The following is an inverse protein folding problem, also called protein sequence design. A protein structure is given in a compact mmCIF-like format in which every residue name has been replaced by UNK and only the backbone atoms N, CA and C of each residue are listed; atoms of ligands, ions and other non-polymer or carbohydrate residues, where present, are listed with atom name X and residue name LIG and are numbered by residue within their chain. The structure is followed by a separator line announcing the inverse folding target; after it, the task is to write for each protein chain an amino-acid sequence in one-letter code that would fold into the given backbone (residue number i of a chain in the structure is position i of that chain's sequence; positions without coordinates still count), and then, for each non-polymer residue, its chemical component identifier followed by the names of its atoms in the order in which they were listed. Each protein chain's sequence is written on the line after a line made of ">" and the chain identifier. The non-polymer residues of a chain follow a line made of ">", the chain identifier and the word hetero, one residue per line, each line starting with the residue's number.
data_IF_876949241251
#
_entry.id   IF_876949241251
#
_cell.length_a   1.000
_cell.length_b   1.000
_cell.length_c   1.000
_cell.angle_alpha   90.00
_cell.angle_beta   90.00
_cell.angle_gamma   90.00
#
_symmetry.space_group_name_H-M   'P 1'
#
loop_
_entity.id
_entity.type
_entity.pdbx_description
1 polymer ?
#
# COMPACT_ATOMS: atom_id res chain seq x y z
N UNK A 1 16.68 85.02 3.96
CA UNK A 1 17.46 84.46 3.28
C UNK A 1 17.95 83.31 4.19
N UNK A 2 18.57 82.73 3.67
CA UNK A 2 19.01 80.91 4.70
C UNK A 2 20.33 81.90 5.22
N UNK A 3 20.74 80.91 6.51
CA UNK A 3 21.49 80.52 6.74
C UNK A 3 21.63 79.46 7.81
N UNK A 4 22.67 78.45 8.57
CA UNK A 4 23.22 77.29 9.38
C UNK A 4 22.39 76.22 9.30
N UNK A 5 22.51 75.25 8.89
CA UNK A 5 24.42 74.39 9.00
C UNK A 5 24.11 73.24 10.46
N UNK A 6 23.72 71.96 9.92
CA UNK A 6 23.38 70.85 10.34
C UNK A 6 24.70 70.69 11.79
N UNK A 7 24.34 70.06 12.61
CA UNK A 7 24.92 69.09 13.46
C UNK A 7 24.63 68.00 13.92
N UNK A 8 25.44 66.91 13.71
CA UNK A 8 25.32 65.47 13.30
C UNK A 8 25.29 64.89 14.75
N UNK A 9 24.16 64.41 15.01
CA UNK A 9 23.73 62.87 16.29
C UNK A 9 24.24 61.59 15.66
N UNK A 10 25.37 61.30 15.80
CA UNK A 10 25.46 59.56 15.75
C UNK A 10 24.93 58.51 16.50
N UNK A 11 23.92 58.03 15.94
CA UNK A 11 23.18 57.02 16.63
C UNK A 11 23.19 55.77 15.80
N UNK A 12 24.59 54.64 16.72
CA UNK A 12 24.95 53.34 16.50
C UNK A 12 23.76 52.45 16.88
N UNK A 13 22.84 51.98 15.59
CA UNK A 13 21.83 50.86 15.47
C UNK A 13 22.72 49.55 15.99
N UNK A 14 22.76 48.89 17.13
CA UNK A 14 23.52 47.60 17.47
C UNK A 14 22.31 46.69 16.19
N UNK A 15 23.08 46.64 15.36
CA UNK A 15 22.16 45.02 14.72
C UNK A 15 22.32 43.96 15.47
N UNK A 16 21.19 43.41 16.36
CA UNK A 16 21.17 42.26 17.32
C UNK A 16 20.93 41.38 16.28
N UNK A 17 22.63 40.71 15.47
CA UNK A 17 22.19 39.30 14.84
C UNK A 17 21.40 38.19 15.23
N UNK A 18 20.55 38.11 15.40
CA UNK A 18 19.63 36.81 16.13
C UNK A 18 20.31 35.73 15.16
N UNK A 19 21.37 35.23 15.54
CA UNK A 19 22.28 33.84 15.50
C UNK A 19 20.99 32.49 15.25
N UNK A 20 20.45 32.27 14.33
CA UNK A 20 20.08 31.54 14.01
C UNK A 20 20.57 30.20 13.73
N UNK A 21 20.59 29.28 15.83
CA UNK A 21 21.08 28.12 15.36
C UNK A 21 20.32 27.25 14.74
N UNK A 22 21.33 26.43 13.94
CA UNK A 22 20.39 25.32 12.97
C UNK A 22 20.32 24.07 13.76
N UNK A 23 19.17 23.46 13.54
CA UNK A 23 18.90 21.92 13.55
C UNK A 23 19.12 21.66 15.31
N UNK A 24 17.27 21.74 15.67
CA UNK A 24 17.05 20.50 16.68
C UNK A 24 17.30 19.47 16.83
N UNK A 25 18.04 18.62 17.67
CA UNK A 25 18.69 17.51 17.34
C UNK A 25 17.05 16.30 17.20
N UNK A 26 17.11 15.95 16.15
CA UNK A 26 16.65 14.63 15.89
C UNK A 26 16.40 13.58 16.66
N UNK A 27 15.51 13.18 17.08
CA UNK A 27 15.70 11.61 18.12
C UNK A 27 15.53 10.76 16.78
N UNK A 28 16.98 9.79 17.14
CA UNK A 28 17.12 9.02 15.96
C UNK A 28 17.72 7.57 16.96
N UNK A 29 16.85 6.50 15.96
CA UNK A 29 17.04 4.72 16.70
C UNK A 29 17.59 4.81 14.92
N UNK A 30 19.23 3.38 15.58
CA UNK A 30 19.57 2.58 14.23
C UNK A 30 19.35 1.36 14.43
N UNK A 31 18.63 0.48 13.98
CA UNK A 31 18.27 -0.96 14.16
C UNK A 31 19.69 -1.42 14.28
N UNK A 32 20.29 -2.39 14.67
CA UNK A 32 21.63 -3.44 14.54
C UNK A 32 21.54 -4.50 15.08
N UNK A 33 22.07 -5.22 15.56
CA UNK A 33 22.80 -6.67 16.29
C UNK A 33 22.49 -6.42 17.73
N UNK A 34 22.91 -5.55 18.08
CA UNK A 34 22.86 -4.85 19.61
C UNK A 34 22.10 -3.83 19.78
N UNK A 35 20.82 -3.31 18.71
CA UNK A 35 19.60 -2.29 19.42
C UNK A 35 18.91 -2.43 18.02
N UNK A 36 17.78 -2.70 18.92
CA UNK A 36 16.13 -3.33 18.24
C UNK A 36 15.45 -2.20 18.50
N UNK A 37 15.35 -1.07 18.97
CA UNK A 37 14.80 0.21 18.78
C UNK A 37 13.21 -0.23 19.40
N UNK A 38 13.70 -0.67 21.01
CA UNK A 38 12.21 -1.41 21.89
C UNK A 38 11.95 -0.52 21.77
N UNK A 39 10.28 -0.13 21.63
CA UNK A 39 9.47 1.10 21.74
C UNK A 39 9.37 2.01 23.51
N UNK A 40 10.11 0.97 24.42
CA UNK A 40 9.89 1.38 26.02
C UNK A 40 11.27 2.35 26.08
N UNK A 41 12.62 2.27 25.61
CA UNK A 41 14.02 2.49 25.28
C UNK A 41 13.87 3.98 24.42
N UNK A 42 13.06 4.28 23.48
CA UNK A 42 12.26 5.48 22.36
C UNK A 42 12.44 6.57 23.32
N UNK A 43 13.41 7.62 23.36
CA UNK A 43 12.97 9.07 23.90
C UNK A 43 12.43 9.77 22.53
N UNK A 44 11.14 10.26 22.37
CA UNK A 44 10.69 11.27 21.78
C UNK A 44 11.57 12.72 21.48
N UNK A 45 11.67 13.38 20.34
CA UNK A 45 11.65 14.55 20.03
C UNK A 45 10.66 15.50 20.60
N UNK A 46 11.48 16.17 21.55
CA UNK A 46 9.91 17.43 21.94
C UNK A 46 9.38 18.69 20.74
N UNK A 47 10.03 18.03 20.13
CA UNK A 47 9.28 18.90 18.31
C UNK A 47 7.96 18.32 18.22
N UNK A 48 8.38 17.07 17.64
CA UNK A 48 6.97 16.58 17.23
C UNK A 48 6.43 15.37 17.34
N UNK A 49 6.95 14.77 19.17
CA UNK A 49 6.69 13.60 19.64
C UNK A 49 7.29 12.29 18.78
N UNK A 50 8.12 12.08 17.74
CA UNK A 50 8.74 11.26 17.20
C UNK A 50 10.06 11.11 17.47
N UNK A 51 10.52 9.65 17.05
CA UNK A 51 11.70 8.93 17.04
C UNK A 51 12.35 8.39 15.33
N UNK A 52 12.61 8.65 14.47
CA UNK A 52 13.34 8.83 13.44
C UNK A 52 13.99 7.01 13.54
N UNK A 53 13.32 5.87 12.93
CA UNK A 53 14.52 4.71 13.31
C UNK A 53 14.78 4.40 11.82
N UNK A 54 16.66 4.22 11.90
CA UNK A 54 16.97 3.65 10.65
C UNK A 54 17.07 2.04 10.58
N UNK A 55 16.40 1.21 9.81
CA UNK A 55 16.39 -0.22 9.82
C UNK A 55 17.55 -0.65 9.10
N UNK A 56 18.53 0.34 8.54
CA UNK A 56 19.83 -0.24 7.97
C UNK A 56 19.69 -1.20 7.05
N UNK A 57 20.78 -1.76 6.61
CA UNK A 57 21.18 -2.66 5.64
C UNK A 57 20.72 -2.40 3.81
N UNK A 58 20.22 -2.83 2.96
CA UNK A 58 20.00 -2.07 1.95
C UNK A 58 18.72 -1.97 1.66
N UNK A 59 18.34 -1.25 2.58
CA UNK A 59 16.60 -0.68 2.84
C UNK A 59 16.81 0.80 2.25
N UNK A 60 16.08 1.76 1.21
CA UNK A 60 16.39 2.75 0.62
C UNK A 60 14.97 2.77 -0.20
N UNK A 61 14.44 4.00 -0.30
CA UNK A 61 13.04 4.15 -1.33
C UNK A 61 13.77 3.59 -2.55
N UNK A 62 12.78 3.50 -3.51
CA UNK A 62 13.04 2.33 -4.55
C UNK A 62 13.43 3.45 -5.78
N UNK A 63 13.59 4.95 -5.59
CA UNK A 63 14.44 5.66 -6.54
C UNK A 63 15.41 6.24 -5.69
N UNK A 64 16.06 6.00 -4.73
CA UNK A 64 16.77 6.66 -4.15
C UNK A 64 18.30 6.73 -4.83
N UNK A 65 18.73 5.88 -5.52
CA UNK A 65 20.12 5.56 -6.16
C UNK A 65 19.66 6.42 -7.00
N UNK A 66 18.96 7.35 -7.90
CA UNK A 66 18.87 7.81 -8.97
C UNK A 66 19.98 9.41 -8.88
N UNK A 67 20.51 9.55 -10.43
CA UNK A 67 21.30 10.50 -10.18
C UNK A 67 20.97 10.83 -11.84
N UNK A 68 20.48 11.92 -12.17
CA UNK A 68 20.21 12.37 -13.13
C UNK A 68 22.06 13.29 -14.04
N UNK A 69 21.63 12.72 -15.63
CA UNK A 69 22.84 12.55 -16.51
C UNK A 69 22.94 13.74 -17.31
N UNK A 70 22.17 14.51 -17.18
CA UNK A 70 22.10 15.95 -18.06
C UNK A 70 22.01 17.24 -17.00
N UNK A 71 22.03 17.24 -15.44
CA UNK A 71 22.14 18.28 -14.29
C UNK A 71 22.83 17.83 -13.16
N UNK A 72 22.53 18.53 -12.28
CA UNK A 72 23.60 17.60 -10.97
C UNK A 72 23.05 16.77 -9.50
N UNK A 73 21.45 16.69 -9.98
CA UNK A 73 20.61 16.06 -8.96
C UNK A 73 21.17 14.66 -9.12
N UNK A 74 21.26 14.38 -7.29
CA UNK A 74 20.87 13.30 -7.18
C UNK A 74 20.36 12.62 -6.03
N UNK A 75 19.37 11.79 -5.96
CA UNK A 75 18.95 11.46 -4.48
C UNK A 75 19.88 10.62 -4.09
N UNK A 76 20.10 10.77 -2.62
CA UNK A 76 20.50 9.61 -1.58
C UNK A 76 20.18 10.21 -0.57
N UNK A 77 19.21 9.36 0.35
CA UNK A 77 18.65 9.76 1.48
C UNK A 77 18.49 8.48 1.84
N UNK A 78 19.40 7.93 3.06
CA UNK A 78 18.79 6.92 3.85
C UNK A 78 17.76 6.82 4.37
N UNK A 79 16.68 5.70 3.64
CA UNK A 79 15.24 5.51 4.44
C UNK A 79 15.27 5.36 5.78
N UNK A 80 14.23 5.98 6.69
CA UNK A 80 13.55 5.53 7.80
C UNK A 80 12.28 5.59 7.96
N UNK A 81 11.67 4.84 8.86
CA UNK A 81 10.27 5.49 9.12
C UNK A 81 9.91 6.02 10.37
N UNK A 82 9.22 6.75 11.32
CA UNK A 82 8.94 7.11 12.41
C UNK A 82 7.88 6.75 13.22
N UNK A 83 8.35 6.63 14.63
CA UNK A 83 7.71 5.87 15.35
C UNK A 83 7.42 7.12 16.32
N UNK A 84 6.10 7.29 16.39
CA UNK A 84 5.24 7.94 17.99
C UNK A 84 4.79 7.06 19.21
N UNK A 85 5.79 7.04 20.27
CA UNK A 85 5.66 6.52 21.25
C UNK A 85 4.32 6.52 21.89
N UNK A 86 3.85 5.85 22.46
CA UNK A 86 2.05 6.05 23.16
C UNK A 86 3.11 6.82 24.43
N UNK A 87 2.70 7.84 24.95
CA UNK A 87 2.92 8.58 26.48
C UNK A 87 2.80 7.82 27.49
N UNK A 88 1.78 6.51 28.07
CA UNK A 88 1.59 6.17 28.47
C UNK A 88 2.55 5.04 28.88
N UNK A 89 3.25 3.98 27.27
CA UNK A 89 3.68 3.08 27.79
C UNK A 89 2.90 1.86 27.08
N UNK A 90 1.08 2.30 26.94
CA UNK A 90 0.52 1.32 26.60
C UNK A 90 0.99 0.20 25.23
N UNK A 91 1.41 -0.62 24.96
CA UNK A 91 1.34 -1.54 24.11
C UNK A 91 0.37 -2.65 23.18
N UNK A 92 -0.97 -1.91 24.04
CA UNK A 92 -2.15 -2.66 23.83
C UNK A 92 -2.86 -2.65 21.85
N UNK A 93 -2.29 -0.68 21.39
CA UNK A 93 -2.57 -0.51 20.32
C UNK A 93 -1.53 0.01 19.44
N UNK A 94 -1.56 -0.26 18.51
CA UNK A 94 -0.53 0.06 16.87
C UNK A 94 -1.37 0.81 15.89
N UNK A 95 -1.05 1.81 15.18
CA UNK A 95 -1.80 2.39 14.06
C UNK A 95 -0.05 2.45 13.41
N UNK A 96 -0.10 1.57 12.28
CA UNK A 96 0.79 1.61 10.81
C UNK A 96 -0.09 2.73 9.71
N UNK A 97 0.74 3.41 9.64
CA UNK A 97 0.13 4.49 8.57
C UNK A 97 1.33 4.44 7.26
N UNK A 98 0.49 4.28 6.15
CA UNK A 98 1.57 4.47 5.22
C UNK A 98 1.15 6.14 4.29
N UNK A 99 2.30 6.79 3.98
CA UNK A 99 1.80 7.89 3.33
C UNK A 99 1.90 7.59 2.00
N UNK A 100 1.25 8.06 1.61
CA UNK A 100 0.80 8.14 -0.33
C UNK A 100 1.83 9.57 -1.05
N UNK A 101 2.25 9.60 -2.23
CA UNK A 101 2.87 10.71 -2.60
C UNK A 101 3.81 10.78 -4.12
N UNK A 102 2.54 10.18 -4.92
CA UNK A 102 2.53 10.09 -6.32
C UNK A 102 2.97 9.16 -6.90
N UNK A 103 3.10 8.75 -7.83
CA UNK A 103 3.29 7.43 -8.88
C UNK A 103 3.77 7.41 -10.12
N UNK A 104 4.21 6.37 -10.22
CA UNK A 104 4.14 5.62 -11.48
C UNK A 104 3.83 4.16 -12.56
N UNK A 105 3.93 4.05 -13.43
CA UNK A 105 3.31 2.95 -13.98
C UNK A 105 4.25 1.80 -15.06
N UNK A 106 5.10 2.46 -15.13
CA UNK A 106 5.90 1.65 -16.02
C UNK A 106 7.05 2.43 -15.76
N UNK A 107 8.12 2.10 -16.60
CA UNK A 107 9.85 2.34 -16.96
C UNK A 107 9.97 3.87 -17.32
N UNK A 108 9.05 4.44 -18.59
CA UNK A 108 8.51 5.96 -18.81
C UNK A 108 8.23 6.63 -18.21
N UNK A 109 7.15 6.09 -17.48
CA UNK A 109 6.24 7.14 -16.41
C UNK A 109 7.22 7.62 -15.13
N UNK A 110 7.99 6.48 -14.86
CA UNK A 110 8.81 6.69 -13.60
C UNK A 110 9.48 7.34 -13.77
N UNK A 111 10.23 7.06 -15.10
CA UNK A 111 11.71 7.85 -15.74
C UNK A 111 11.49 9.44 -15.73
N UNK A 112 10.50 9.45 -16.28
CA UNK A 112 9.65 11.33 -16.09
C UNK A 112 9.56 11.65 -15.05
N UNK A 113 8.42 11.04 -14.18
CA UNK A 113 7.89 11.68 -13.18
C UNK A 113 9.39 12.48 -11.74
N UNK A 114 10.54 10.87 -12.22
CA UNK A 114 11.76 10.97 -11.53
C UNK A 114 12.18 12.44 -12.31
N UNK A 115 12.58 12.59 -13.57
CA UNK A 115 12.76 14.39 -13.78
C UNK A 115 11.75 15.13 -13.45
N UNK A 116 10.97 15.36 -13.24
CA UNK A 116 9.79 16.63 -12.63
C UNK A 116 9.54 16.26 -11.13
N UNK A 117 10.45 15.30 -10.50
CA UNK A 117 10.26 15.40 -8.89
C UNK A 117 11.29 16.91 -8.56
N UNK A 118 11.93 17.50 -9.62
CA UNK A 118 12.88 18.96 -9.60
C UNK A 118 12.31 19.88 -10.05
N UNK A 119 11.22 19.88 -10.40
CA UNK A 119 10.04 20.98 -10.39
C UNK A 119 9.29 21.67 -9.46
N UNK A 120 8.89 23.26 -9.93
CA UNK A 120 8.26 23.36 -9.25
C UNK A 120 6.71 22.90 -8.26
N UNK A 121 6.51 21.39 -8.77
CA UNK A 121 5.47 20.74 -7.89
C UNK A 121 6.01 19.36 -8.49
N UNK A 122 6.44 18.86 -7.60
CA UNK A 122 7.53 17.31 -7.59
C UNK A 122 5.86 16.54 -8.40
N UNK A 123 5.52 15.46 -9.14
CA UNK A 123 5.20 14.56 -9.25
C UNK A 123 5.31 13.11 -8.96
N UNK A 124 6.17 12.84 -7.97
CA UNK A 124 6.18 11.93 -6.87
C UNK A 124 7.60 12.21 -6.14
N UNK A 125 7.83 11.59 -4.93
CA UNK A 125 8.59 11.84 -3.84
C UNK A 125 9.52 10.97 -4.19
N UNK A 126 10.91 11.05 -4.05
CA UNK A 126 12.27 10.23 -4.13
C UNK A 126 12.77 9.76 -3.07
N UNK A 127 12.34 10.49 -1.94
CA UNK A 127 13.40 10.31 -0.70
C UNK A 127 12.22 10.45 0.97
N UNK A 128 12.39 9.38 1.91
CA UNK A 128 11.49 9.32 2.89
C UNK A 128 11.90 11.23 3.72
N UNK A 129 9.74 11.54 3.56
CA UNK A 129 10.02 12.55 4.47
C UNK A 129 9.36 12.46 5.78
N UNK A 130 9.54 13.59 6.83
CA UNK A 130 8.70 13.40 7.54
C UNK A 130 7.48 13.69 7.84
N UNK A 131 6.69 13.51 8.50
CA UNK A 131 5.49 14.18 8.97
C UNK A 131 4.66 14.01 10.26
N UNK A 132 3.88 14.75 10.59
CA UNK A 132 3.19 14.83 12.02
C UNK A 132 1.85 15.16 11.89
N UNK A 133 1.53 15.58 10.69
CA UNK A 133 0.22 15.65 10.10
C UNK A 133 -1.07 14.87 10.44
N UNK A 134 -2.39 15.34 10.74
CA UNK A 134 -3.79 14.70 11.27
C UNK A 134 -3.49 13.68 11.98
N UNK A 135 -3.99 12.59 11.15
CA UNK A 135 -4.22 10.91 12.71
C UNK A 135 -2.89 11.10 13.51
N UNK A 136 -1.69 11.55 13.26
CA UNK A 136 -0.67 11.53 13.27
C UNK A 136 -0.28 12.70 14.26
N UNK A 137 -0.73 14.17 14.53
CA UNK A 137 -1.11 14.94 15.16
C UNK A 137 -1.46 14.33 16.25
N UNK A 138 -0.72 14.49 17.95
CA UNK A 138 -1.54 13.85 19.02
C UNK A 138 -2.13 15.21 19.81
N UNK A 139 -1.70 16.50 19.19
CA UNK A 139 -2.20 17.84 19.69
C UNK A 139 -3.48 18.38 19.29
N UNK A 140 -4.14 17.31 18.31
CA UNK A 140 -5.80 17.41 18.24
C UNK A 140 -6.17 16.74 19.28
N UNK A 141 -7.57 17.39 20.00
CA UNK A 141 -8.55 17.27 20.52
C UNK A 141 -8.99 15.88 20.56
N UNK A 142 -9.80 15.97 18.77
CA UNK A 142 -10.65 14.60 18.31
C UNK A 142 -9.88 13.08 17.94
N UNK A 143 -8.18 13.63 17.91
CA UNK A 143 -7.70 12.27 17.29
C UNK A 143 -7.96 11.08 18.13
N UNK A 144 -8.64 10.18 17.76
CA UNK A 144 -8.68 8.88 18.18
C UNK A 144 -7.37 8.36 18.56
N UNK A 145 -6.30 8.00 17.55
CA UNK A 145 -4.95 7.29 17.69
C UNK A 145 -4.00 8.23 18.32
N UNK A 146 -4.58 9.17 19.34
CA UNK A 146 -3.29 10.57 19.81
C UNK A 146 -2.87 9.55 21.01
N UNK A 147 -3.48 8.49 21.50
CA UNK A 147 -3.10 7.78 22.54
C UNK A 147 -2.63 5.94 21.96
N UNK A 148 -2.43 5.77 20.59
CA UNK A 148 -1.87 4.54 20.41
C UNK A 148 -0.31 4.61 20.04
N UNK A 149 0.41 3.43 19.76
CA UNK A 149 1.77 3.71 19.47
C UNK A 149 1.52 4.21 18.30
N UNK A 150 2.05 4.42 17.49
CA UNK A 150 2.46 5.01 15.75
C UNK A 150 3.49 4.82 15.16
N UNK A 151 3.50 4.29 14.06
CA UNK A 151 4.62 3.79 12.86
C UNK A 151 3.95 4.94 11.77
N UNK A 152 4.51 5.54 11.46
CA UNK A 152 4.63 6.61 10.18
C UNK A 152 5.80 5.79 9.10
N UNK A 153 5.28 4.97 8.06
CA UNK A 153 5.76 4.71 6.97
C UNK A 153 5.95 6.07 5.87
N UNK A 154 7.01 6.41 5.50
CA UNK A 154 7.33 7.62 4.67
C UNK A 154 7.04 7.06 3.28
N UNK A 155 6.41 7.78 2.57
CA UNK A 155 6.61 7.58 1.03
C UNK A 155 7.65 6.79 0.52
N UNK A 156 7.63 5.88 -0.23
CA UNK A 156 8.68 5.62 -1.48
C UNK A 156 8.16 4.40 -2.39
N UNK A 157 6.92 3.99 -2.76
CA UNK A 157 6.10 3.34 -3.18
C UNK A 157 5.18 3.62 -3.30
N UNK A 158 3.83 3.68 -4.12
CA UNK A 158 2.16 3.92 -4.20
C UNK A 158 1.44 3.06 -3.56
N UNK A 159 -0.01 3.10 -3.00
CA UNK A 159 -1.16 2.34 -3.19
C UNK A 159 -2.10 3.01 -3.46
N UNK A 160 -3.07 2.23 -4.22
CA UNK A 160 -4.48 2.80 -4.83
C UNK A 160 -5.80 2.04 -4.88
N UNK A 161 -7.08 2.22 -4.23
CA UNK A 161 -7.85 1.82 -4.44
C UNK A 161 -8.21 0.71 -5.65
N UNK A 162 -7.07 0.84 -6.71
CA UNK A 162 -6.86 0.26 -8.08
C UNK A 162 -8.50 0.41 -9.02
N UNK A 163 -8.88 1.28 -9.02
CA UNK A 163 -9.76 1.78 -10.29
C UNK A 163 -8.62 1.93 -11.05
N UNK A 164 -8.20 0.89 -12.00
CA UNK A 164 -7.81 1.08 -13.52
C UNK A 164 -8.58 0.77 -14.98
N UNK A 165 -7.58 1.11 -15.67
CA UNK A 165 -8.42 1.13 -17.06
C UNK A 165 -8.38 -0.60 -17.73
N UNK A 166 -9.35 -1.03 -18.32
CA UNK A 166 -10.21 -2.60 -17.82
C UNK A 166 -8.46 -3.46 -18.94
N UNK A 167 -8.20 -2.55 -19.64
CA UNK A 167 -7.28 -2.81 -20.53
C UNK A 167 -5.94 -3.45 -19.66
N UNK A 168 -5.60 -2.41 -18.27
CA UNK A 168 -4.32 -3.01 -17.63
C UNK A 168 -4.94 -3.14 -16.10
N UNK A 169 -4.83 -4.85 -16.42
CA UNK A 169 -5.20 -4.83 -14.82
C UNK A 169 -4.03 -4.73 -14.12
N UNK A 170 -4.89 -4.53 -12.48
CA UNK A 170 -4.07 -3.98 -11.69
C UNK A 170 -2.66 -4.69 -10.88
N UNK A 171 -2.50 -6.25 -11.68
CA UNK A 171 -1.28 -7.15 -11.65
C UNK A 171 -0.25 -6.50 -12.72
N UNK A 172 -0.28 -5.74 -13.57
CA UNK A 172 0.81 -5.56 -14.39
C UNK A 172 1.79 -4.22 -13.63
N UNK A 173 0.65 -3.49 -12.80
CA UNK A 173 1.76 -2.91 -12.13
C UNK A 173 2.51 -3.57 -10.44
N UNK A 174 1.91 -4.45 -9.90
CA UNK A 174 2.58 -5.35 -9.02
C UNK A 174 3.23 -6.11 -9.77
N UNK A 175 3.46 -6.74 -11.19
CA UNK A 175 4.42 -7.04 -11.53
C UNK A 175 5.60 -6.13 -11.95
N UNK A 176 5.33 -4.84 -12.09
CA UNK A 176 6.44 -3.28 -12.34
C UNK A 176 7.07 -3.59 -10.75
N UNK A 177 6.74 -3.54 -9.85
CA UNK A 177 6.68 -3.26 -8.52
C UNK A 177 7.52 -4.68 -7.93
N UNK A 178 7.71 -5.69 -8.48
CA UNK A 178 7.54 -7.07 -8.34
C UNK A 178 7.04 -7.37 -6.85
N UNK A 179 6.06 -7.13 -6.73
CA UNK A 179 5.10 -7.25 -5.74
C UNK A 179 4.47 -8.62 -5.63
N UNK A 180 4.04 -9.44 -6.94
CA UNK A 180 3.61 -10.60 -7.34
C UNK A 180 4.81 -11.61 -6.75
N UNK A 181 5.85 -11.31 -7.05
CA UNK A 181 6.82 -12.46 -6.00
C UNK A 181 6.91 -12.00 -4.74
N UNK A 182 6.13 -11.79 -3.72
CA UNK A 182 6.44 -11.66 -2.66
C UNK A 182 5.53 -12.60 -2.16
N UNK A 183 5.89 -13.45 -1.09
CA UNK A 183 4.74 -14.31 -0.25
C UNK A 183 4.02 -13.17 0.67
N UNK A 184 2.51 -12.89 -0.01
CA UNK A 184 1.50 -12.84 0.76
C UNK A 184 0.55 -13.73 1.15
N UNK A 185 0.89 -15.13 1.22
CA UNK A 185 -0.67 -15.82 2.10
C UNK A 185 -1.28 -16.09 0.88
N UNK A 186 -1.49 -15.59 -0.03
CA UNK A 186 -2.23 -16.04 -1.43
C UNK A 186 -2.09 -16.89 -1.82
N UNK A 187 -3.47 -17.99 -2.64
CA UNK A 187 -3.56 -19.05 -2.89
C UNK A 187 -2.45 -19.07 -4.35
N UNK A 188 -2.48 -20.28 -4.65
CA UNK A 188 -1.48 -20.65 -5.80
C UNK A 188 -2.05 -20.33 -7.55
N UNK A 189 -3.26 -20.06 -7.56
CA UNK A 189 -3.78 -19.65 -8.52
C UNK A 189 -3.86 -17.98 -8.27
N UNK A 190 -4.10 -17.46 -8.21
CA UNK A 190 -3.96 -16.00 -7.94
C UNK A 190 -2.70 -15.60 -7.81
N UNK A 191 -1.80 -16.09 -6.94
CA UNK A 191 -0.25 -15.93 -7.40
C UNK A 191 -0.06 -16.07 -8.70
N UNK A 192 -0.44 -17.40 -9.43
CA UNK A 192 0.15 -17.18 -10.73
C UNK A 192 -0.47 -16.16 -11.97
N UNK A 193 -2.12 -15.64 -11.40
CA UNK A 193 -2.50 -14.92 -11.99
C UNK A 193 -2.08 -13.51 -11.95
N UNK A 194 -1.42 -13.03 -10.73
CA UNK A 194 -0.73 -12.00 -10.76
C UNK A 194 0.67 -12.04 -11.06
N UNK A 195 1.38 -13.13 -11.08
CA UNK A 195 2.68 -13.17 -12.11
C UNK A 195 2.56 -12.88 -13.42
N UNK A 196 1.52 -13.79 -14.27
CA UNK A 196 1.04 -13.42 -15.88
C UNK A 196 0.27 -12.21 -15.58
N UNK A 197 0.57 -10.99 -15.04
CA UNK A 197 -0.28 -9.39 -15.42
C UNK A 197 -1.15 -9.66 -15.89
N UNK A 198 -2.10 -10.63 -15.02
CA UNK A 198 -3.75 -10.82 -15.89
C UNK A 198 -4.71 -10.46 -14.11
N UNK A 199 -4.51 -10.50 -13.17
CA UNK A 199 -5.09 -10.34 -11.87
C UNK A 199 -5.99 -9.49 -11.64
N UNK A 200 -7.05 -9.29 -11.82
CA UNK A 200 -7.93 -7.60 -11.48
C UNK A 200 -7.17 -7.21 -9.81
N UNK A 201 -7.79 -6.27 -9.68
CA UNK A 201 -8.11 -5.09 -8.00
C UNK A 201 -9.03 -5.97 -7.59
N UNK A 202 -10.04 -7.09 -7.79
CA UNK A 202 -11.08 -7.68 -7.54
C UNK A 202 -10.68 -9.11 -6.88
N UNK A 203 -9.62 -9.62 -8.13
CA UNK A 203 -9.72 -10.60 -7.37
C UNK A 203 -8.57 -11.01 -6.21
N UNK A 204 -7.65 -9.91 -6.69
CA UNK A 204 -6.54 -9.55 -5.71
C UNK A 204 -6.92 -9.08 -4.10
N UNK A 205 -7.71 -8.56 -3.99
CA UNK A 205 -8.49 -8.07 -2.65
C UNK A 205 -9.40 -9.25 -1.86
N UNK A 206 -10.04 -9.76 -2.91
CA UNK A 206 -10.90 -10.91 -2.62
C UNK A 206 -10.18 -11.66 -2.21
N UNK A 207 -9.31 -12.13 -2.25
CA UNK A 207 -8.27 -13.15 -2.07
C UNK A 207 -7.52 -12.96 -0.68
N UNK A 208 -7.15 -11.70 -0.39
CA UNK A 208 -7.12 -10.83 0.58
C UNK A 208 -7.83 -10.94 1.98
N UNK A 209 -9.43 -10.71 1.74
CA UNK A 209 -10.37 -10.97 2.33
C UNK A 209 -10.58 -12.38 2.71
N UNK A 210 -10.15 -13.59 1.96
CA UNK A 210 -10.63 -15.06 2.17
C UNK A 210 -9.17 -15.33 2.98
N UNK A 211 -7.94 -14.71 2.38
CA UNK A 211 -7.07 -15.24 3.84
C UNK A 211 -7.01 -14.63 5.21
N UNK A 212 -7.61 -13.26 5.41
CA UNK A 212 -7.64 -12.53 6.31
C UNK A 212 -9.04 -11.78 6.99
N UNK A 213 -10.05 -13.26 7.35
CA UNK A 213 -11.43 -12.83 7.14
C UNK A 213 -11.67 -12.30 8.40
N UNK A 214 -11.25 -12.13 9.49
CA UNK A 214 -11.16 -11.31 10.66
C UNK A 214 -11.20 -9.98 10.61
N UNK A 215 -10.17 -9.68 9.79
CA UNK A 215 -9.94 -8.53 9.35
C UNK A 215 -11.04 -7.49 8.78
N UNK A 216 -11.39 -5.90 9.48
CA UNK A 216 -12.49 -5.20 9.53
C UNK A 216 -12.12 -3.92 8.15
N UNK A 217 -12.68 -3.93 7.57
CA UNK A 217 -11.96 -2.87 6.34
C UNK A 217 -12.87 -1.47 6.32
N UNK A 218 -12.00 -0.23 6.19
CA UNK A 218 -13.02 0.89 5.87
C UNK A 218 -12.30 1.59 4.97
N UNK A 219 -13.27 2.01 3.17
CA UNK A 219 -13.01 2.54 2.63
C UNK A 219 -13.36 4.06 2.62
N UNK A 220 -12.44 4.78 2.25
CA UNK A 220 -12.69 6.23 2.79
C UNK A 220 -12.23 7.34 1.23
N UNK A 221 -13.37 7.62 0.60
CA UNK A 221 -13.05 8.03 -1.16
C UNK A 221 -14.09 9.05 -1.68
N UNK A 222 -12.88 9.87 -2.11
CA UNK A 222 -13.88 10.94 -2.59
C UNK A 222 -14.39 10.37 -3.64
N UNK A 223 -15.98 10.82 -4.12
CA UNK A 223 -16.69 9.92 -5.45
C UNK A 223 -16.31 10.69 -6.93
N UNK A 224 -15.26 11.67 -6.95
CA UNK A 224 -14.72 11.98 -7.66
C UNK A 224 -13.58 12.62 -7.85
N UNK A 225 -12.34 11.73 -7.18
CA UNK A 225 -10.95 11.76 -6.39
C UNK A 225 -10.16 12.09 -7.82
N UNK A 226 -9.96 13.75 -8.23
CA UNK A 226 -9.08 14.19 -9.34
C UNK A 226 -7.44 13.47 -9.52
N UNK A 227 -7.28 12.98 -8.39
CA UNK A 227 -5.66 12.23 -8.42
C UNK A 227 -5.76 10.92 -8.89
N UNK A 228 -6.77 10.23 -8.29
CA UNK A 228 -7.01 8.62 -9.31
C UNK A 228 -7.24 8.90 -10.38
N UNK A 229 -8.24 9.88 -10.94
CA UNK A 229 -8.60 10.34 -12.20
C UNK A 229 -7.31 10.23 -13.05
N UNK A 230 -6.22 11.10 -12.54
CA UNK A 230 -5.04 11.61 -13.17
C UNK A 230 -4.45 10.08 -13.53
N UNK A 231 -4.38 9.37 -12.66
CA UNK A 231 -3.70 7.93 -12.14
C UNK A 231 -4.20 6.64 -12.92
N UNK A 232 -5.27 6.94 -13.75
CA UNK A 232 -5.99 6.20 -14.69
C UNK A 232 -6.06 6.57 -16.03
N UNK A 233 -5.33 8.23 -16.30
CA UNK A 233 -4.97 8.42 -17.15
C UNK A 233 -3.72 8.28 -17.53
N UNK A 234 -2.91 7.99 -16.54
CA UNK A 234 -1.33 7.83 -16.67
C UNK A 234 -1.39 6.26 -16.67
N UNK A 235 -1.53 5.46 -16.26
CA UNK A 235 -2.34 4.13 -16.45
C UNK A 235 -2.85 3.47 -18.38
N UNK A 236 -3.85 4.56 -18.30
CA UNK A 236 -4.28 4.11 -19.87
C UNK A 236 -3.23 5.16 -21.42
N UNK A 237 -2.68 6.03 -20.96
CA UNK A 237 -2.07 6.61 -21.91
C UNK A 237 -0.37 6.81 -21.95
N UNK A 238 -0.21 6.49 -20.81
CA UNK A 238 1.12 6.02 -20.55
C UNK A 238 1.93 7.53 -20.49
N UNK A 239 2.90 7.70 -20.63
CA UNK A 239 3.78 9.41 -20.27
C UNK A 239 3.37 10.30 -21.69
N UNK A 240 3.07 9.55 -22.90
CA UNK A 240 2.70 10.50 -24.15
C UNK A 240 1.09 11.15 -23.90
N UNK A 241 0.53 10.91 -23.25
CA UNK A 241 -0.55 11.07 -22.47
C UNK A 241 -0.37 12.43 -21.63
N UNK A 242 0.76 13.17 -21.24
CA UNK A 242 0.68 14.33 -20.38
C UNK A 242 1.50 15.41 -21.09
N UNK A 243 0.55 16.68 -20.28
CA UNK A 243 -0.34 16.45 -19.31
C UNK A 243 -1.55 15.82 -19.77
N UNK A 244 -1.96 14.78 -18.76
CA UNK A 244 -3.21 14.66 -19.17
C UNK A 244 -4.89 15.79 -19.15
N UNK A 245 -5.86 15.95 -19.72
CA UNK A 245 -6.32 16.76 -20.03
C UNK A 245 -7.75 16.46 -20.38
N UNK A 246 -8.04 15.40 -21.11
CA UNK A 246 -9.26 14.25 -20.70
C UNK A 246 -9.58 13.23 -19.86
N UNK A 247 -9.70 13.41 -18.30
CA UNK A 247 -9.64 12.68 -17.49
C UNK A 247 -11.08 12.42 -17.49
N UNK A 248 -11.11 10.81 -16.84
CA UNK A 248 -12.59 10.14 -17.47
C UNK A 248 -13.65 10.72 -16.10
N UNK A 249 -14.85 10.82 -16.85
CA UNK A 249 -15.89 11.47 -15.90
C UNK A 249 -16.35 10.90 -14.37
N UNK A 250 -16.41 11.98 -13.29
CA UNK A 250 -16.68 11.61 -11.82
C UNK A 250 -17.39 10.24 -12.15
N UNK A 251 -18.46 10.45 -12.76
CA UNK A 251 -19.67 9.37 -12.51
C UNK A 251 -19.08 7.74 -13.43
N UNK A 252 -18.27 7.96 -13.99
CA UNK A 252 -17.39 6.70 -14.38
C UNK A 252 -16.75 6.08 -13.67
N UNK A 253 -15.88 7.06 -13.12
CA UNK A 253 -15.02 6.80 -11.53
C UNK A 253 -15.42 6.09 -10.20
N UNK A 254 -17.07 6.86 -10.30
CA UNK A 254 -17.53 6.47 -8.90
C UNK A 254 -18.20 5.27 -9.56
N UNK A 255 -18.68 4.79 -10.13
CA UNK A 255 -19.38 3.82 -10.51
C UNK A 255 -18.47 2.28 -10.50
N UNK A 256 -16.73 2.58 -11.42
CA UNK A 256 -16.35 1.43 -11.34
C UNK A 256 -15.86 0.98 -9.89
N UNK A 257 -15.63 2.18 -9.02
CA UNK A 257 -15.33 2.32 -7.37
C UNK A 257 -16.50 1.73 -6.74
N UNK A 258 -17.41 2.07 -7.13
CA UNK A 258 -18.67 1.63 -6.56
C UNK A 258 -18.69 -0.42 -6.96
N UNK A 259 -18.70 -0.34 -7.86
CA UNK A 259 -18.63 -2.25 -8.54
C UNK A 259 -17.53 -2.76 -7.63
N UNK A 260 -16.56 -2.48 -7.55
CA UNK A 260 -15.61 -2.74 -6.94
C UNK A 260 -15.36 -2.95 -5.30
N UNK A 261 -16.04 -1.78 -4.73
CA UNK A 261 -16.14 -1.76 -3.57
C UNK A 261 -17.48 -2.52 -3.03
N UNK A 262 -18.43 -2.92 -3.91
CA UNK A 262 -20.11 -3.69 -3.64
C UNK A 262 -19.54 -5.37 -4.32
N UNK A 263 -18.17 -5.56 -4.87
CA UNK A 263 -17.47 -6.52 -4.82
C UNK A 263 -16.89 -7.62 -3.74
N UNK A 264 -16.31 -6.49 -2.64
CA UNK A 264 -15.71 -7.23 -1.42
C UNK A 264 -16.79 -6.55 -0.05
N UNK A 265 -17.85 -5.89 -0.38
CA UNK A 265 -18.93 -6.23 0.08
C UNK A 265 -19.76 -7.89 0.00
N UNK A 266 -19.97 -8.02 -1.07
CA UNK A 266 -20.19 -9.66 -1.03
C UNK A 266 -19.37 -10.71 -0.71
N UNK A 267 -18.36 -10.48 -0.84
CA UNK A 267 -16.85 -11.65 -0.55
C UNK A 267 -16.91 -11.57 0.97
N UNK A 268 -16.76 -10.64 1.81
CA UNK A 268 -16.89 -9.85 3.46
C UNK A 268 -18.03 -9.26 4.21
N UNK A 269 -18.69 -9.07 5.27
CA UNK A 269 -19.97 -8.41 5.87
C UNK A 269 -18.87 -7.57 6.93
N UNK A 270 -17.53 -7.47 6.48
CA UNK A 270 -16.86 -6.72 7.36
C UNK A 270 -16.35 -5.50 6.80
N UNK A 271 -16.78 -5.47 5.08
CA UNK A 271 -16.40 -4.12 4.72
C UNK A 271 -17.13 -3.22 5.27
N UNK A 272 -16.50 -1.26 5.57
CA UNK A 272 -17.12 -0.24 5.55
C UNK A 272 -17.03 0.23 4.55
N UNK A 273 -17.81 1.16 4.13
CA UNK A 273 -17.41 2.34 3.16
C UNK A 273 -18.26 3.78 3.11
N UNK A 274 -17.04 4.97 2.99
CA UNK A 274 -17.28 6.23 3.65
C UNK A 274 -16.91 7.35 2.32
N UNK A 275 -18.30 7.62 1.49
CA UNK A 275 -18.06 8.05 0.06
C UNK A 275 -18.31 9.67 0.58
N UNK A 276 -17.13 10.94 0.03
CA UNK A 276 -17.20 12.23 0.26
C UNK A 276 -17.84 12.85 -1.28
N UNK A 277 -18.68 13.87 -1.41
CA UNK A 277 -18.70 14.55 -2.52
C UNK A 277 -17.55 14.95 -2.97
N UNK A 278 -17.74 15.06 -4.38
CA UNK A 278 -16.10 16.37 -5.00
C UNK A 278 -14.93 15.40 -5.05
N UNK A 279 -14.04 15.95 -5.26
CA UNK A 279 -12.37 15.58 -5.96
C UNK A 279 -11.68 15.71 -5.37
N UNK A 280 -12.01 15.76 -3.71
CA UNK A 280 -10.72 15.67 -2.82
C UNK A 280 -10.12 14.58 -2.87
N UNK A 281 -8.77 14.51 -2.78
CA UNK A 281 -7.57 13.25 -2.88
C UNK A 281 -7.11 13.40 -0.90
N UNK A 282 -7.38 12.43 -0.68
CA UNK A 282 -6.76 11.84 0.79
C UNK A 282 -7.76 12.70 2.09
N UNK A 283 -7.56 12.21 3.00
CA UNK A 283 -8.09 12.78 4.16
C UNK A 283 -7.97 12.74 5.61
N UNK A 284 -6.86 11.77 6.04
CA UNK A 284 -6.65 11.41 7.14
C UNK A 284 -5.57 12.07 7.62
N UNK A 285 -4.31 12.44 6.48
CA UNK A 285 -3.15 13.69 6.64
C UNK A 285 -3.66 15.55 7.02
N UNK A 286 -5.36 15.38 6.95
CA UNK A 286 -5.79 16.43 7.18
C UNK A 286 -5.97 16.73 8.58
N UNK A 287 -5.36 18.10 9.28
CA UNK A 287 -5.97 17.99 10.94
C UNK A 287 -7.12 18.41 10.99
N UNK A 288 -8.46 18.34 10.21
CA UNK A 288 -9.66 18.42 10.61
C UNK A 288 -10.56 17.60 10.10
N UNK A 289 -9.62 16.31 9.87
CA UNK A 289 -9.76 15.17 9.24
C UNK A 289 -11.61 14.36 9.44
N UNK A 290 -11.79 14.59 11.10
CA UNK A 290 -13.00 14.23 11.73
C UNK A 290 -14.33 14.73 11.60
N UNK A 291 -13.86 15.89 10.47
CA UNK A 291 -14.98 16.77 10.04
C UNK A 291 -15.48 16.26 8.77
N UNK A 292 -14.55 15.57 8.05
CA UNK A 292 -15.33 15.26 6.56
C UNK A 292 -16.53 15.18 6.65
N UNK A 293 -17.51 15.25 5.79
CA UNK A 293 -18.94 14.56 6.00
C UNK A 293 -18.98 13.70 4.67
N UNK A 294 -19.67 12.65 4.90
CA UNK A 294 -20.30 11.59 3.91
C UNK A 294 -21.17 12.28 2.78
N UNK A 295 -21.61 11.57 1.71
CA UNK A 295 -22.51 11.73 1.04
C UNK A 295 -24.30 11.23 1.54
N UNK A 296 -24.22 10.43 3.06
CA UNK A 296 -25.09 10.18 4.00
C UNK A 296 -25.03 11.36 4.97
N UNK A 297 -24.35 12.26 5.09
CA UNK A 297 -24.23 13.06 6.06
C UNK A 297 -23.93 12.63 7.63
N UNK A 298 -22.90 11.86 7.38
CA UNK A 298 -22.36 10.84 8.66
C UNK A 298 -20.82 12.13 8.38
N UNK A 299 -20.21 12.08 9.76
CA UNK A 299 -18.75 12.54 10.01
C UNK A 299 -17.93 11.38 9.64
N UNK A 300 -16.51 11.80 9.60
CA UNK A 300 -15.45 10.72 9.34
C UNK A 300 -15.20 10.27 10.69
N UNK A 301 -14.88 11.15 11.46
CA UNK A 301 -14.10 10.94 12.97
C UNK A 301 -15.23 9.84 13.80
N UNK A 302 -17.11 10.17 13.36
CA UNK A 302 -17.58 9.34 14.06
C UNK A 302 -17.80 7.78 13.63
N UNK A 303 -17.83 7.73 12.61
CA UNK A 303 -17.62 6.87 11.56
C UNK A 303 -16.47 5.75 11.95
N UNK A 304 -14.95 6.56 11.98
CA UNK A 304 -13.60 5.49 12.50
C UNK A 304 -14.06 5.46 14.12
N UNK A 305 -14.22 5.99 14.89
CA UNK A 305 -14.53 5.40 15.95
C UNK A 305 -15.68 4.38 16.22
N UNK A 306 -16.95 4.11 15.27
CA UNK A 306 -17.70 3.37 15.63
C UNK A 306 -17.19 2.17 14.79
N UNK A 307 -16.17 2.11 13.58
CA UNK A 307 -15.46 0.83 13.25
C UNK A 307 -14.34 0.32 14.13
N UNK A 308 -13.97 1.32 14.89
CA UNK A 308 -12.54 0.65 16.04
C UNK A 308 -13.52 -0.26 17.33
N UNK A 309 -14.54 0.45 17.22
CA UNK A 309 -15.33 -0.10 18.29
C UNK A 309 -16.07 -1.72 18.45
N UNK A 310 -16.54 -1.66 16.77
CA UNK A 310 -16.83 -2.98 16.45
C UNK A 310 -15.82 -4.17 16.57
N UNK A 311 -14.70 -3.60 15.78
CA UNK A 311 -13.39 -4.52 15.37
C UNK A 311 -12.78 -5.17 16.83
N UNK A 312 -12.82 -3.91 18.21
CA UNK A 312 -12.64 -4.42 19.71
C UNK A 312 -13.45 -5.54 19.96
N UNK A 313 -15.06 -4.97 19.78
CA UNK A 313 -15.65 -6.03 20.75
C UNK A 313 -15.47 -7.67 20.26
N UNK A 314 -14.76 -7.63 18.87
CA UNK A 314 -14.47 -9.39 18.48
C UNK A 314 -13.66 -9.74 18.97
N UNK A 315 -12.29 -8.90 19.29
CA UNK A 315 -11.39 -9.64 20.22
C UNK A 315 -11.08 -9.96 21.92
N UNK A 316 -12.66 -10.14 21.77
CA UNK A 316 -12.96 -10.03 23.83
C UNK A 316 -13.08 -11.77 23.61
N UNK A 317 -13.79 -12.44 22.51
CA UNK A 317 -14.26 -13.86 22.33
C UNK A 317 -13.07 -14.80 22.39
N UNK A 318 -11.86 -14.43 21.84
CA UNK A 318 -11.03 -15.32 21.81
C UNK A 318 -10.07 -15.55 23.12
N UNK A 319 -10.92 -16.38 24.43
CA UNK A 319 -9.90 -16.78 25.82
C UNK A 319 -8.60 -17.79 24.77
N UNK A 320 -7.61 -17.19 24.98
CA UNK A 320 -6.23 -17.93 24.69
C UNK A 320 -6.23 -19.98 25.44
N UNK A 321 -6.37 -20.38 24.31
CA UNK A 321 -6.38 -22.20 24.51
C UNK A 321 -4.68 -22.62 25.20
N UNK A 322 -4.75 -22.76 25.96
CA UNK A 322 -2.90 -22.92 26.34
C UNK A 322 -2.32 -23.83 25.48
N UNK A 323 -1.22 -23.35 24.90
CA UNK A 323 -0.08 -24.11 24.21
C UNK A 323 0.61 -25.28 24.84
N UNK A 324 0.24 -26.35 24.41
CA UNK A 324 0.93 -27.67 24.98
C UNK A 324 2.62 -27.51 25.17
N UNK A 325 3.20 -27.70 26.46
CA UNK A 325 4.54 -27.61 26.36
C UNK A 325 4.77 -28.81 25.99
N UNK A 326 5.75 -28.84 24.97
CA UNK A 326 6.82 -29.63 24.01
C UNK A 326 7.65 -30.22 25.25
N UNK A 327 7.94 -31.49 26.01
CA UNK A 327 8.41 -32.21 26.72
C UNK A 327 9.35 -33.40 26.16
N UNK A 328 10.43 -33.45 25.37
CA UNK A 328 11.25 -34.25 24.94
C UNK A 328 11.31 -35.52 25.96
N UNK A 329 10.95 -36.95 25.35
CA UNK A 329 11.30 -37.62 26.22
C UNK A 329 11.83 -39.44 24.98
N UNK A 330 12.93 -39.57 25.22
CA UNK A 330 13.45 -40.58 24.27
C UNK A 330 13.18 -42.21 24.62
N UNK A 331 12.95 -43.04 23.63
CA UNK A 331 13.04 -44.48 23.16
C UNK A 331 12.40 -45.20 24.63
N UNK A 332 11.99 -46.63 24.40
CA UNK A 332 11.84 -47.57 25.33
C UNK A 332 10.43 -48.95 24.61
N UNK A 333 11.49 -49.67 23.63
CA UNK A 333 10.26 -50.55 23.04
C UNK A 333 9.91 -51.81 23.99
N UNK A 334 8.97 -52.68 23.25
CA UNK A 334 8.84 -54.15 23.18
C UNK A 334 7.91 -54.52 22.90
N UNK A 335 7.64 -55.52 21.95
CA UNK A 335 6.49 -56.35 21.58
C UNK A 335 5.20 -56.42 21.48
N UNK A 336 4.49 -56.96 20.82
CA UNK A 336 3.40 -58.07 20.14
C UNK A 336 2.03 -58.01 20.99
N UNK A 337 0.68 -58.05 20.37
CA UNK A 337 0.19 -59.39 19.94
C UNK A 337 -1.18 -58.83 19.18
N UNK A 338 -1.60 -59.75 17.88
CA UNK A 338 -2.87 -59.54 17.44
C UNK A 338 -3.30 -61.43 17.49
N UNK A 339 -3.87 -62.02 17.77
CA UNK A 339 -5.47 -61.73 16.56
C UNK A 339 -6.65 -61.65 16.63
N UNK A 340 -7.59 -61.21 15.86
CA UNK A 340 -9.40 -62.26 15.75
C UNK A 340 -10.37 -60.52 15.11
N UNK A 341 -10.75 -60.72 14.02
CA UNK A 341 -11.50 -60.83 13.51
C UNK A 341 -12.98 -61.40 13.33
N UNK A 342 -13.44 -60.43 13.21
CA UNK A 342 -15.02 -60.98 12.33
C UNK A 342 -15.93 -60.31 11.29
N UNK A 343 -16.90 -60.96 10.61
CA UNK A 343 -17.33 -60.47 9.23
C UNK A 343 -19.11 -60.20 9.18
N UNK A 344 -19.58 -59.41 9.04
CA UNK A 344 -20.92 -59.58 8.46
C UNK A 344 -21.57 -58.22 7.57
N UNK A 345 -22.23 -58.55 6.36
CA UNK A 345 -22.66 -58.27 5.12
C UNK A 345 -23.22 -59.24 4.08
N UNK A 346 -24.53 -59.22 3.70
CA UNK A 346 -25.58 -57.70 3.14
C UNK A 346 -26.67 -58.68 3.23
N UNK A 347 -27.08 -57.43 2.16
CA UNK A 347 -28.68 -57.31 1.90
C UNK A 347 -28.81 -55.94 1.44
N UNK A 348 -29.20 -55.23 0.10
CA UNK A 348 -30.49 -55.31 -0.96
C UNK A 348 -32.13 -54.74 -0.26
N UNK A 349 -32.71 -54.37 -1.12
CA UNK A 349 -32.64 -53.69 -2.30
C UNK A 349 -32.69 -52.36 -2.87
N UNK A 350 -32.85 -51.39 -3.80
CA UNK A 350 -33.82 -51.45 -5.23
C UNK A 350 -33.68 -50.80 -6.10
N UNK A 351 -33.79 -50.60 -6.81
CA UNK A 351 -34.05 -49.14 -7.94
C UNK A 351 -34.89 -49.05 -8.87
N UNK A 352 -35.11 -48.12 -9.88
CA UNK A 352 -35.89 -48.08 -10.67
C UNK A 352 -35.78 -46.37 -11.24
N UNK A 353 -35.72 -45.77 -12.63
CA UNK A 353 -35.23 -46.18 -13.98
C UNK A 353 -35.67 -45.10 -14.83
N UNK A 354 -34.24 -45.13 -15.64
CA UNK A 354 -34.75 -43.75 -17.02
C UNK A 354 -35.24 -44.52 -18.17
N UNK A 355 -36.08 -44.07 -19.20
CA UNK A 355 -36.06 -44.49 -20.51
C UNK A 355 -35.16 -43.19 -21.68
N UNK A 356 -34.19 -43.94 -22.64
CA UNK A 356 -33.77 -43.19 -23.68
C UNK A 356 -33.92 -43.64 -25.14
N UNK A 357 -33.97 -42.75 -25.45
CA UNK A 357 -33.79 -42.93 -27.19
C UNK A 357 -33.22 -41.93 -28.02
N UNK A 358 -31.78 -42.01 -28.49
CA UNK A 358 -31.25 -42.96 -29.81
C UNK A 358 -32.06 -41.87 -30.99
N UNK A 359 -30.75 -41.47 -32.07
CA UNK A 359 -29.86 -41.88 -32.52
C UNK A 359 -29.14 -40.85 -33.40
N UNK A 360 -28.17 -40.74 -33.73
CA UNK A 360 -27.44 -40.92 -35.44
C UNK A 360 -25.79 -39.70 -35.20
N UNK A 361 -25.01 -40.56 -35.65
CA UNK A 361 -23.72 -39.99 -36.31
C UNK A 361 -23.44 -41.26 -37.12
N UNK A 362 -22.71 -40.21 -38.61
CA UNK A 362 -21.33 -40.28 -38.70
C UNK A 362 -20.80 -38.96 -39.52
N UNK A 363 -19.49 -38.81 -39.80
CA UNK A 363 -18.23 -39.79 -40.04
C UNK A 363 -17.08 -38.61 -39.88
N UNK A 364 -16.03 -39.32 -39.55
CA UNK A 364 -14.44 -39.56 -39.70
C UNK A 364 -14.00 -38.18 -40.35
N UNK A 365 -12.66 -37.74 -40.12
CA UNK A 365 -11.57 -38.09 -40.99
C UNK A 365 -10.40 -37.48 -39.58
N UNK A 366 -9.49 -38.43 -40.04
CA UNK A 366 -8.05 -38.61 -40.20
C UNK A 366 -7.29 -37.38 -38.69
N UNK A 367 -6.04 -38.14 -38.11
CA UNK A 367 -4.96 -37.64 -37.57
C UNK A 367 -3.74 -37.93 -38.94
N UNK A 368 -3.07 -36.83 -38.85
CA UNK A 368 -1.28 -37.21 -38.85
C UNK A 368 -0.73 -37.17 -37.63
N UNK A 369 0.42 -37.60 -37.16
CA UNK A 369 1.53 -37.49 -36.03
C UNK A 369 2.48 -36.87 -36.56
N UNK A 370 3.06 -36.14 -36.20
CA UNK A 370 4.45 -35.61 -36.74
C UNK A 370 5.53 -35.37 -34.94
N UNK A 371 6.43 -36.29 -34.88
CA UNK A 371 7.72 -36.06 -33.61
C UNK A 371 7.71 -34.93 -33.33
N UNK A 372 8.67 -35.15 -31.94
CA UNK A 372 9.21 -34.10 -31.14
C UNK A 372 10.59 -33.35 -32.01
N UNK A 373 10.93 -32.24 -31.46
CA UNK A 373 12.06 -31.99 -31.48
C UNK A 373 12.54 -30.55 -30.45
N UNK A 374 13.42 -31.15 -29.70
CA UNK A 374 13.64 -29.71 -28.73
C UNK A 374 14.94 -29.04 -29.14
N UNK A 375 14.58 -27.78 -28.87
CA UNK A 375 15.70 -27.06 -29.81
C UNK A 375 15.46 -25.25 -28.92
N UNK A 376 16.49 -24.93 -28.02
CA UNK A 376 17.00 -24.09 -27.17
C UNK A 376 17.22 -22.66 -28.40
N UNK A 377 16.52 -21.11 -28.19
CA UNK A 377 17.06 -20.24 -28.62
C UNK A 377 17.91 -19.51 -27.94
N UNK A 378 19.31 -19.56 -28.76
CA UNK A 378 20.11 -18.50 -27.92
C UNK A 378 19.64 -17.11 -27.79
N UNK A 379 19.83 -16.29 -26.68
CA UNK A 379 20.08 -14.98 -26.62
C UNK A 379 20.62 -14.01 -28.04
N UNK A 380 19.49 -13.65 -28.21
CA UNK A 380 19.42 -12.67 -29.46
C UNK A 380 19.52 -11.55 -28.70
N UNK A 381 20.88 -10.78 -29.37
CA UNK A 381 21.38 -9.19 -28.61
C UNK A 381 20.20 -8.31 -29.88
N UNK A 382 18.78 -7.62 -28.69
CA UNK A 382 18.26 -6.43 -30.09
C UNK A 382 19.22 -5.49 -29.41
N UNK A 383 19.91 -4.81 -30.70
CA UNK A 383 20.27 -3.64 -30.49
C UNK A 383 19.22 -2.93 -30.70
N UNK A 384 19.32 -2.50 -29.91
CA UNK A 384 18.17 -1.08 -29.51
C UNK A 384 18.42 0.35 -30.60
N UNK A 385 18.23 0.94 -31.48
CA UNK A 385 18.48 1.93 -32.26
C UNK A 385 17.78 2.98 -31.35
N UNK A 386 18.22 3.94 -30.73
CA UNK A 386 17.64 4.96 -30.09
C UNK A 386 16.90 6.10 -31.11
N UNK A 387 15.48 6.03 -31.35
CA UNK A 387 14.82 7.15 -31.65
C UNK A 387 14.74 8.20 -30.87
N UNK A 388 15.07 9.12 -31.35
CA UNK A 388 15.72 10.79 -30.83
C UNK A 388 14.33 11.43 -30.43
N UNK A 389 13.38 10.73 -29.66
CA UNK A 389 12.52 11.97 -29.18
C UNK A 389 13.18 12.35 -28.36
N UNK A 390 12.57 13.72 -28.66
CA UNK A 390 13.52 14.42 -27.90
C UNK A 390 12.51 14.41 -25.83
N UNK A 391 13.84 14.24 -24.59
CA UNK A 391 13.19 14.24 -23.54
C UNK A 391 11.89 15.05 -23.55
N UNK A 392 10.75 14.43 -22.68
CA UNK A 392 9.29 15.20 -22.54
C UNK A 392 10.17 16.01 -21.02
N UNK A 393 10.33 17.07 -21.67
CA UNK A 393 10.71 18.40 -20.95
C UNK A 393 9.38 18.95 -19.53
N UNK A 394 10.12 18.73 -18.62
CA UNK A 394 9.07 19.34 -17.35
C UNK A 394 9.39 20.99 -17.51
#
# INVERSE_FOLDING_TARGET
>A
MAFRLANAAAVALLASAAILTPVTAESICTLSDSEICAVDSLTPSDDDGSVLIYPGGNTRCDFDDYTDSATTFSTNSTYFFQVFPNTKADKSKLMIFFQGGGACADEDTCAFGLQCSLGASATFTTAATSSSAGVLDRSLEDNMFKDWNIVFIPYCTDSYVGVVPKEHPAAELLVYYGACTNDFGLFEDIVAACEAGTATTIEMIEALLQAQPEGNWLFVDSKGDKTQRYFYALVSEGILGYPFSDLISEEYFFANMSAILDAYQTASSRITTFYVEGTKHVFLADSNFTSYESDEGLLLGDVINAWLVSNSSLNTDTTPEPTPSLTTATSGATTTKTPSTTTATPGSSSATASPATSTSSPSTTSTPSITSSASSPSASVITSTPTTTAPLAC
#
